data_IF_151304848761
#
_entry.id   IF_151304848761
#
_cell.length_a   1.000
_cell.length_b   1.000
_cell.length_c   1.000
_cell.angle_alpha   90.00
_cell.angle_beta   90.00
_cell.angle_gamma   90.00
#
_symmetry.space_group_name_H-M   'P 1'
#
loop_
_entity.id
_entity.type
_entity.pdbx_description
1 polymer ?
#
# COMPACT_ATOMS: atom_id res chain seq x y z
N UNK A 1 23.39 14.94 6.59
CA UNK A 1 23.86 13.71 5.98
C UNK A 1 23.05 13.57 4.63
N UNK A 2 23.44 13.92 3.81
CA UNK A 2 22.20 13.95 2.55
C UNK A 2 22.29 12.31 2.36
N UNK A 3 20.68 11.82 2.35
CA UNK A 3 20.42 10.89 1.69
C UNK A 3 20.23 10.97 0.46
N UNK A 4 21.33 9.99 -0.22
CA UNK A 4 21.39 9.91 -1.58
C UNK A 4 20.30 9.12 -2.01
N UNK A 5 19.00 10.04 -2.64
CA UNK A 5 17.88 9.38 -3.29
C UNK A 5 18.18 8.54 -3.96
N UNK A 6 18.04 6.94 -3.88
CA UNK A 6 18.03 6.21 -5.03
C UNK A 6 17.03 6.74 -5.75
N UNK A 7 17.98 6.10 -7.46
CA UNK A 7 17.31 7.11 -8.56
C UNK A 7 15.89 6.66 -8.83
N UNK A 8 14.80 6.32 -7.74
CA UNK A 8 13.69 5.69 -8.31
C UNK A 8 12.47 6.68 -8.35
N UNK A 9 11.58 7.05 -8.93
CA UNK A 9 10.91 8.25 -9.18
C UNK A 9 9.92 8.34 -7.87
N UNK A 10 9.46 10.03 -8.10
CA UNK A 10 8.90 10.48 -7.36
C UNK A 10 7.30 9.48 -6.70
N UNK A 11 6.39 9.38 -5.66
CA UNK A 11 5.31 8.54 -5.38
C UNK A 11 4.44 9.54 -6.58
N UNK A 12 3.98 8.59 -7.21
CA UNK A 12 2.73 9.20 -8.16
C UNK A 12 1.60 9.42 -7.47
N UNK A 13 0.67 10.69 -8.15
CA UNK A 13 -0.35 11.01 -7.47
C UNK A 13 -0.66 12.39 -6.69
N UNK A 14 0.60 12.60 -7.13
CA UNK A 14 1.10 14.05 -5.73
C UNK A 14 0.22 15.08 -6.10
N UNK A 15 -0.87 15.50 -5.10
CA UNK A 15 -1.68 16.78 -5.08
C UNK A 15 -0.99 17.54 -3.95
N UNK A 16 -0.95 18.62 -4.24
CA UNK A 16 -0.89 19.88 -3.44
C UNK A 16 -1.68 20.45 -3.12
N UNK A 17 -2.42 20.68 -2.24
CA UNK A 17 -3.58 21.84 -1.76
C UNK A 17 -3.11 22.99 -1.80
N UNK A 18 -4.22 23.46 -3.00
CA UNK A 18 -3.81 24.80 -3.59
C UNK A 18 -4.87 25.86 -3.29
N UNK A 19 -5.03 26.16 -2.08
CA UNK A 19 -6.24 27.16 -1.05
C UNK A 19 -7.48 27.15 -1.07
N UNK A 20 -7.71 25.55 -1.13
CA UNK A 20 -8.91 25.07 -1.19
C UNK A 20 -9.18 24.67 0.67
N UNK A 21 -10.50 24.88 0.41
CA UNK A 21 -11.24 24.11 1.70
C UNK A 21 -11.38 23.10 1.81
N UNK A 22 -10.78 22.22 2.91
CA UNK A 22 -10.78 20.65 2.40
C UNK A 22 -12.64 20.32 2.58
N UNK A 23 -12.57 18.89 1.67
CA UNK A 23 -14.01 18.94 1.80
C UNK A 23 -14.81 19.78 0.39
N UNK A 24 -13.88 20.45 -0.31
CA UNK A 24 -14.94 21.61 -1.41
C UNK A 24 -14.79 20.71 -2.54
N UNK A 25 -15.83 20.78 -3.44
CA UNK A 25 -15.81 20.48 -4.95
C UNK A 25 -14.72 20.46 -5.86
N UNK A 26 -13.52 21.60 -5.86
CA UNK A 26 -12.65 21.92 -6.21
C UNK A 26 -11.33 21.01 -5.53
N UNK A 27 -11.35 21.00 -4.34
CA UNK A 27 -10.40 19.64 -3.70
C UNK A 27 -10.85 18.48 -4.20
N UNK A 28 -11.96 18.07 -4.31
CA UNK A 28 -12.17 16.66 -4.53
C UNK A 28 -11.98 16.78 -6.04
N UNK A 29 -12.08 17.57 -7.38
CA UNK A 29 -11.36 17.96 -8.64
C UNK A 29 -10.01 17.90 -8.54
N UNK A 30 -9.57 18.45 -8.06
CA UNK A 30 -8.07 18.29 -7.83
C UNK A 30 -7.43 17.01 -7.61
N UNK A 31 -8.05 15.78 -6.75
CA UNK A 31 -7.98 15.14 -6.41
C UNK A 31 -8.13 13.73 -7.30
N UNK A 32 -9.19 14.31 -8.55
CA UNK A 32 -9.53 13.48 -9.18
C UNK A 32 -8.28 13.67 -10.84
N UNK A 33 -8.05 15.18 -10.56
CA UNK A 33 -7.53 15.24 -11.88
C UNK A 33 -6.11 15.02 -11.55
N UNK A 34 -5.05 14.48 -10.24
CA UNK A 34 -3.78 14.32 -10.05
C UNK A 34 -3.66 13.04 -9.48
N UNK A 35 -4.73 12.47 -9.23
CA UNK A 35 -5.13 10.87 -9.17
C UNK A 35 -4.19 10.05 -10.42
N UNK A 36 -3.45 9.00 -9.69
CA UNK A 36 -3.07 7.62 -10.95
C UNK A 36 -3.77 6.85 -10.38
N UNK A 37 -4.16 6.25 -12.35
CA UNK A 37 -5.08 5.00 -12.05
C UNK A 37 -4.17 3.90 -11.84
N UNK A 38 -4.85 3.19 -10.66
CA UNK A 38 -4.17 1.86 -10.55
C UNK A 38 -4.88 0.61 -9.63
N UNK A 39 -4.98 -0.54 -9.36
CA UNK A 39 -5.26 -1.55 -9.47
C UNK A 39 -4.27 -2.05 -8.49
N UNK A 40 -4.66 -2.06 -7.10
CA UNK A 40 -3.70 -1.91 -5.33
C UNK A 40 -4.19 -3.49 -4.92
N UNK A 41 -3.19 -4.49 -4.34
CA UNK A 41 -3.30 -5.28 -3.84
C UNK A 41 -2.54 -5.44 -2.05
N UNK A 42 -2.91 -5.03 -1.24
CA UNK A 42 -2.24 -5.48 0.40
C UNK A 42 -1.39 -7.31 -0.07
N UNK A 43 -0.36 -7.14 -0.08
CA UNK A 43 0.79 -8.02 0.41
C UNK A 43 0.76 -8.57 1.66
N UNK A 44 0.12 -7.98 2.69
CA UNK A 44 0.42 -8.03 4.08
C UNK A 44 -0.80 -8.14 4.86
N UNK A 45 -1.04 -9.25 6.44
CA UNK A 45 -2.25 -8.82 6.53
C UNK A 45 -1.64 -9.07 8.32
N UNK A 46 -2.08 -8.06 9.32
CA UNK A 46 -1.62 -7.60 10.18
C UNK A 46 0.09 -7.67 9.96
N UNK A 47 0.80 -7.22 9.15
CA UNK A 47 2.20 -6.67 9.41
C UNK A 47 3.21 -8.62 8.71
N UNK A 48 2.06 -9.19 8.45
CA UNK A 48 2.54 -10.70 8.38
C UNK A 48 2.58 -10.75 6.18
N UNK A 49 3.31 -11.14 5.62
CA UNK A 49 3.58 -11.24 3.96
C UNK A 49 2.82 -12.49 4.05
N UNK A 50 1.69 -12.37 3.20
CA UNK A 50 0.87 -13.63 2.34
C UNK A 50 1.89 -14.43 1.44
N UNK A 51 0.86 -15.30 1.27
CA UNK A 51 1.48 -16.41 0.25
C UNK A 51 0.42 -16.30 -1.23
N UNK A 52 1.68 -16.56 -2.13
CA UNK A 52 0.29 -16.34 -3.30
C UNK A 52 -1.16 -16.54 -3.49
N UNK A 53 -0.83 -18.24 -3.04
CA UNK A 53 -2.73 -18.60 -3.03
C UNK A 53 -3.46 -18.17 -2.17
N UNK A 54 -3.29 -17.22 -1.10
CA UNK A 54 -4.13 -16.43 -0.14
C UNK A 54 -4.47 -15.15 -0.55
N UNK A 55 -3.46 -14.57 -1.55
CA UNK A 55 -3.27 -12.95 -2.08
C UNK A 55 -4.20 -13.37 -3.45
N UNK A 56 -4.13 -14.25 -4.65
CA UNK A 56 -5.57 -14.64 -5.52
C UNK A 56 -6.80 -14.30 -4.75
N UNK A 57 -6.85 -15.13 -3.31
CA UNK A 57 -8.21 -14.38 -3.11
C UNK A 57 -8.69 -13.49 -2.40
N UNK A 58 -7.55 -12.71 -1.89
CA UNK A 58 -7.69 -11.11 -1.30
C UNK A 58 -8.34 -10.26 -2.25
N UNK A 59 -9.72 -9.38 -1.77
CA UNK A 59 -9.77 -8.31 -2.56
C UNK A 59 -8.60 -6.89 -3.02
N UNK A 60 -8.97 -6.98 -4.03
CA UNK A 60 -7.87 -6.23 -5.05
C UNK A 60 -8.73 -4.69 -4.91
N UNK A 61 -8.27 -3.86 -4.88
CA UNK A 61 -8.80 -1.92 -4.52
C UNK A 61 -8.44 -1.45 -5.89
N UNK A 62 -9.60 -1.05 -6.89
CA UNK A 62 -8.73 -0.40 -8.40
C UNK A 62 -9.67 1.21 -8.11
N UNK A 63 -9.08 2.11 -8.39
CA UNK A 63 -9.48 3.49 -8.32
C UNK A 63 -7.98 4.50 -8.65
N UNK A 64 -8.06 5.60 -7.78
CA UNK A 64 -7.12 6.32 -8.37
C UNK A 64 -5.78 6.80 -7.03
N UNK A 65 -4.55 6.24 -6.95
CA UNK A 65 -3.91 6.36 -5.83
C UNK A 65 -3.72 7.92 -5.98
N UNK A 66 -3.47 8.57 -4.82
CA UNK A 66 -3.30 10.09 -4.53
C UNK A 66 -2.32 9.96 -3.52
N UNK A 67 -1.46 10.72 -3.30
CA UNK A 67 -0.64 10.83 -2.83
C UNK A 67 -0.34 12.42 -2.15
N UNK A 68 -0.64 12.43 -1.00
CA UNK A 68 -1.01 13.78 -0.19
C UNK A 68 -0.07 14.23 0.96
N UNK A 69 0.69 15.13 1.14
CA UNK A 69 1.20 15.59 2.65
C UNK A 69 1.03 16.66 2.89
N UNK A 70 0.07 15.68 4.40
CA UNK A 70 -0.34 16.46 5.46
C UNK A 70 0.99 16.42 6.57
N UNK A 71 1.33 17.97 6.82
CA UNK A 71 2.28 17.74 7.86
C UNK A 71 3.59 17.69 7.92
N UNK A 72 4.06 17.28 6.88
CA UNK A 72 5.21 16.68 6.38
C UNK A 72 5.67 15.37 6.34
N UNK A 73 4.80 14.36 5.96
CA UNK A 73 4.80 13.00 5.80
C UNK A 73 3.82 12.83 4.78
N UNK A 74 4.56 12.08 3.61
CA UNK A 74 3.64 11.51 2.38
C UNK A 74 2.87 10.51 3.11
N UNK A 75 1.10 10.91 2.56
CA UNK A 75 0.40 9.47 2.58
C UNK A 75 -0.36 9.16 1.41
N UNK A 76 -0.43 8.00 1.17
CA UNK A 76 -0.96 7.67 0.10
C UNK A 76 -2.12 7.18 0.16
N UNK A 77 -3.50 7.30 -0.55
CA UNK A 77 -4.72 7.05 -0.46
C UNK A 77 -4.86 6.17 -1.96
N UNK A 78 -6.02 5.23 -1.86
CA UNK A 78 -6.73 5.25 -2.89
C UNK A 78 -7.92 5.48 -2.73
N UNK A 79 -8.44 6.38 -4.01
CA UNK A 79 -9.60 6.74 -4.16
C UNK A 79 -10.81 6.68 -5.02
N UNK A 80 -12.11 6.42 -5.25
CA UNK A 80 -12.95 6.25 -5.72
C UNK A 80 -12.92 7.44 -6.89
N UNK A 81 -13.06 6.62 -8.41
CA UNK A 81 -12.91 7.52 -9.44
C UNK A 81 -14.66 8.47 -9.75
N UNK A 82 -15.55 7.89 -9.34
CA UNK A 82 -16.56 7.69 -9.48
C UNK A 82 -17.52 9.02 -8.97
N UNK A 83 -16.56 9.91 -8.73
CA UNK A 83 -17.21 11.82 -8.44
C UNK A 83 -17.65 11.66 -6.91
N UNK A 84 -17.67 10.40 -6.13
CA UNK A 84 -17.45 11.00 -4.62
C UNK A 84 -16.09 11.26 -3.54
N UNK A 85 -15.25 10.82 -4.59
CA UNK A 85 -13.80 11.01 -4.19
C UNK A 85 -13.83 10.60 -2.62
N UNK A 86 -14.14 9.93 -2.24
CA UNK A 86 -14.02 8.81 -1.50
C UNK A 86 -13.10 8.09 -1.02
N UNK A 87 -12.20 8.21 0.10
CA UNK A 87 -11.45 7.23 0.07
C UNK A 87 -11.93 5.71 0.37
N UNK A 88 -11.23 5.02 -0.65
CA UNK A 88 -11.30 3.25 -0.85
C UNK A 88 -10.62 2.34 0.22
N UNK A 89 -9.38 3.13 0.79
CA UNK A 89 -8.47 2.40 1.61
C UNK A 89 -8.28 3.94 2.96
N UNK A 90 -7.73 3.17 4.28
CA UNK A 90 -7.28 4.15 5.16
C UNK A 90 -6.25 5.10 5.26
N UNK A 91 -5.64 4.89 4.15
CA UNK A 91 -4.18 5.40 3.52
C UNK A 91 -3.16 4.71 4.04
N UNK A 92 -1.98 5.11 3.39
CA UNK A 92 -0.62 4.28 3.91
C UNK A 92 0.05 5.50 4.66
N UNK A 93 0.42 5.56 5.75
CA UNK A 93 1.89 6.79 5.82
C UNK A 93 3.03 6.07 5.66
N UNK A 94 3.92 7.26 5.66
CA UNK A 94 5.14 7.01 5.61
C UNK A 94 5.54 6.16 4.59
N UNK A 95 5.25 6.51 3.60
CA UNK A 95 5.00 5.68 2.60
C UNK A 95 6.30 6.19 1.77
N UNK A 96 7.07 4.85 0.95
CA UNK A 96 7.99 5.02 0.52
C UNK A 96 7.92 3.75 -0.77
N UNK A 97 8.22 4.28 -1.59
CA UNK A 97 8.51 3.42 -3.16
C UNK A 97 9.61 2.43 -3.37
N UNK A 98 9.80 1.37 -3.05
CA UNK A 98 10.60 -0.09 -2.78
C UNK A 98 11.40 -0.55 -4.36
N UNK A 99 9.75 -0.53 -5.55
CA UNK A 99 10.76 -0.61 -6.64
C UNK A 99 9.55 0.00 -7.67
N UNK A 100 9.95 0.37 -8.74
CA UNK A 100 9.37 0.70 -9.87
C UNK A 100 9.95 -0.09 -10.69
N UNK A 101 9.02 -0.52 -12.07
CA UNK A 101 9.14 -1.22 -13.43
C UNK A 101 8.84 -0.61 -14.29
N UNK A 102 9.20 -0.89 -15.36
CA UNK A 102 9.05 -0.10 -16.62
C UNK A 102 7.48 -0.15 -17.37
N UNK A 103 6.73 -1.58 -16.71
CA UNK A 103 5.50 -1.81 -16.92
C UNK A 103 4.52 -0.77 -16.19
N UNK A 104 4.74 0.31 -15.20
CA UNK A 104 4.10 0.83 -14.39
C UNK A 104 3.79 0.40 -13.27
N UNK A 105 4.30 -0.83 -12.84
CA UNK A 105 3.58 -1.74 -11.40
C UNK A 105 5.08 -0.97 -10.85
N UNK A 106 4.70 -1.17 -9.18
CA UNK A 106 5.05 -0.53 -7.99
C UNK A 106 5.01 -1.43 -6.88
N UNK A 107 5.75 -0.95 -5.89
CA UNK A 107 5.70 -1.65 -4.56
C UNK A 107 6.04 -0.56 -3.82
N UNK A 108 5.28 -0.15 -3.08
CA UNK A 108 4.65 0.75 -2.00
C UNK A 108 4.85 0.26 -1.21
N UNK A 109 6.20 0.91 0.22
CA UNK A 109 5.65 0.52 1.28
C UNK A 109 5.51 1.10 2.44
N UNK A 110 4.49 1.19 3.63
CA UNK A 110 4.51 2.18 4.67
C UNK A 110 3.89 1.06 5.98
N UNK A 111 3.18 2.28 6.70
CA UNK A 111 2.31 1.51 7.67
C UNK A 111 0.85 2.08 7.08
N UNK A 112 -0.29 0.96 7.96
CA UNK A 112 -1.42 0.98 7.45
C UNK A 112 -1.87 1.06 8.74
N UNK A 113 -3.10 1.46 9.44
CA UNK A 113 -4.28 1.63 10.51
C UNK A 113 -4.94 0.18 10.01
N UNK A 114 -5.74 -0.72 11.36
CA UNK A 114 -6.32 -1.67 10.90
C UNK A 114 -7.73 -1.03 10.82
N UNK A 115 -8.95 -1.80 10.45
CA UNK A 115 -9.76 -1.02 10.23
C UNK A 115 -10.56 -0.42 11.38
N UNK A 116 -10.10 -0.83 12.82
CA UNK A 116 -10.76 -0.30 13.74
C UNK A 116 -9.85 0.84 14.38
N UNK A 117 -8.58 1.51 13.70
CA UNK A 117 -7.55 2.29 13.93
C UNK A 117 -7.39 2.03 15.14
N UNK A 118 -7.13 0.97 15.87
CA UNK A 118 -6.23 0.59 17.29
C UNK A 118 -4.65 0.52 17.50
N UNK A 119 -4.20 -0.31 15.90
CA UNK A 119 -3.40 -0.46 15.91
C UNK A 119 -2.38 -0.54 14.59
N UNK A 120 -1.25 -0.11 14.69
CA UNK A 120 -0.56 0.66 12.81
C UNK A 120 0.33 -0.86 12.89
N UNK A 121 -0.06 -1.24 11.46
CA UNK A 121 1.05 -2.28 10.86
C UNK A 121 1.90 -1.95 9.72
N UNK A 122 3.21 -2.87 9.54
CA UNK A 122 3.91 -2.68 8.91
C UNK A 122 2.76 -3.26 7.23
N UNK A 123 2.85 -2.63 6.00
CA UNK A 123 2.09 -2.60 4.40
C UNK A 123 3.01 -2.63 3.72
N UNK A 124 3.16 -3.81 2.71
CA UNK A 124 3.49 -3.36 1.08
C UNK A 124 2.17 -3.63 0.36
N UNK A 125 2.01 -2.49 -0.78
CA UNK A 125 1.36 -2.56 -1.87
C UNK A 125 1.29 -2.74 -3.04
N UNK A 126 1.42 -4.02 -3.64
CA UNK A 126 1.23 -4.20 -5.18
C UNK A 126 0.41 -3.01 -5.48
N UNK A 127 0.68 -2.12 -6.89
CA UNK A 127 0.16 -1.47 -7.35
C UNK A 127 0.32 -1.91 -8.88
N UNK A 128 -0.83 -2.03 -9.90
CA UNK A 128 -0.39 -2.54 -10.80
C UNK A 128 -1.35 -0.99 -12.08
N UNK A 129 -0.64 -0.82 -13.10
CA UNK A 129 -1.77 0.22 -14.11
C UNK A 129 -3.39 -0.31 -14.06
N UNK A 130 -3.19 -1.89 -14.32
CA UNK A 130 -4.54 -2.54 -14.37
C UNK A 130 -4.70 -3.41 -13.45
N UNK A 131 -5.68 -4.46 -13.70
CA UNK A 131 -5.67 -6.05 -12.63
C UNK A 131 -5.35 -6.56 -13.31
N UNK A 132 -5.06 -7.00 -14.62
CA UNK A 132 -4.54 -7.79 -15.66
C UNK A 132 -2.74 -8.05 -15.00
N UNK A 133 -2.19 -6.92 -14.90
CA UNK A 133 -0.71 -6.78 -14.19
C UNK A 133 -0.64 -7.33 -12.40
N UNK A 134 -1.83 -7.49 -11.79
CA UNK A 134 -1.23 -8.07 -10.58
C UNK A 134 -0.79 -9.54 -10.27
N UNK A 135 -1.43 -10.34 -10.98
CA UNK A 135 -1.28 -11.80 -11.13
C UNK A 135 0.44 -12.13 -11.79
N UNK A 136 0.65 -11.23 -12.70
CA UNK A 136 1.92 -12.08 -13.27
C UNK A 136 2.99 -10.95 -12.43
N UNK A 137 2.64 -10.21 -11.57
CA UNK A 137 3.46 -9.75 -10.83
C UNK A 137 4.03 -10.45 -9.79
N UNK A 138 2.91 -11.23 -9.13
CA UNK A 138 2.34 -11.77 -7.76
C UNK A 138 3.02 -13.31 -8.15
N UNK A 139 3.53 -13.37 -9.32
CA UNK A 139 4.70 -15.02 -9.74
C UNK A 139 5.71 -14.66 -10.00
N UNK A 140 6.22 -13.64 -10.34
CA UNK A 140 7.54 -12.98 -10.04
C UNK A 140 7.58 -13.26 -8.91
N UNK A 141 6.97 -12.78 -7.71
CA UNK A 141 7.18 -12.65 -6.51
C UNK A 141 7.00 -13.83 -5.76
N UNK A 142 6.62 -15.09 -6.24
CA UNK A 142 5.77 -16.38 -5.68
C UNK A 142 7.06 -16.98 -4.43
N UNK A 143 7.83 -17.53 -4.71
CA UNK A 143 9.55 -18.02 -4.29
C UNK A 143 9.65 -17.13 -2.47
N UNK A 144 9.26 -15.81 -3.04
CA UNK A 144 9.94 -14.71 -1.94
C UNK A 144 8.82 -14.65 -0.93
N UNK A 145 7.66 -14.31 -1.36
CA UNK A 145 6.41 -14.64 -0.68
C UNK A 145 6.29 -15.50 0.66
N UNK A 146 6.39 -17.16 -0.66
CA UNK A 146 6.43 -18.11 0.09
C UNK A 146 7.45 -18.06 1.36
N UNK A 147 8.48 -17.42 1.46
CA UNK A 147 9.71 -17.53 2.17
C UNK A 147 9.58 -16.75 3.01
N UNK A 148 8.83 -15.69 2.99
CA UNK A 148 8.80 -15.04 4.27
C UNK A 148 7.14 -15.26 4.88
N UNK A 149 6.60 -15.75 4.31
CA UNK A 149 5.42 -16.63 4.67
C UNK A 149 5.73 -17.68 5.81
N UNK A 150 6.43 -18.76 5.51
CA UNK A 150 7.09 -19.76 6.33
C UNK A 150 7.74 -19.29 7.43
N UNK A 151 9.27 -18.28 7.31
CA UNK A 151 9.48 -18.10 8.29
C UNK A 151 9.18 -17.26 9.05
N UNK A 152 7.41 -16.43 9.36
CA UNK A 152 6.41 -15.93 9.93
C UNK A 152 5.48 -17.02 10.60
N UNK A 153 5.17 -17.93 9.90
CA UNK A 153 4.53 -18.96 10.61
C UNK A 153 5.48 -19.73 11.60
N UNK A 154 6.81 -20.04 11.41
CA UNK A 154 7.42 -20.89 12.08
C UNK A 154 8.24 -20.20 13.55
N UNK A 155 8.12 -18.55 13.06
CA UNK A 155 8.17 -17.94 14.67
C UNK A 155 7.07 -18.13 15.45
N UNK A 156 5.96 -18.22 14.90
CA UNK A 156 4.50 -17.95 15.75
C UNK A 156 4.30 -19.85 16.27
N UNK A 157 5.03 -20.53 15.25
CA UNK A 157 4.31 -22.03 16.06
C UNK A 157 5.55 -22.79 17.19
N UNK A 158 6.82 -21.57 17.08
CA UNK A 158 7.58 -21.93 18.12
C UNK A 158 7.35 -22.51 19.19
N UNK A 159 7.49 -23.43 19.80
CA UNK A 159 6.94 -23.80 21.59
C UNK A 159 7.87 -22.06 22.06
N UNK A 160 6.71 -21.09 22.49
CA UNK A 160 7.32 -20.56 23.59
C UNK A 160 7.37 -21.46 25.16
N UNK A 161 8.62 -21.38 25.53
CA UNK A 161 8.87 -22.35 26.54
C UNK A 161 7.84 -21.73 27.78
N UNK A 162 6.98 -22.65 28.19
CA UNK A 162 5.86 -22.41 28.79
C UNK A 162 6.87 -22.29 30.11
N UNK A 163 6.23 -20.79 31.06
CA UNK A 163 7.06 -21.00 32.22
C UNK A 163 6.53 -21.97 33.14
N UNK A 164 7.51 -22.56 34.00
CA UNK A 164 7.96 -23.32 34.68
C UNK A 164 7.16 -23.65 35.90
N UNK A 165 5.94 -22.86 36.03
CA UNK A 165 5.34 -22.75 37.22
C UNK A 165 3.69 -23.21 36.76
N UNK A 166 3.88 -24.87 36.92
CA UNK A 166 2.50 -25.42 37.09
C UNK A 166 3.40 -26.72 38.26
#
# INVERSE_FOLDING_TARGET
MSHESTGLPDLPGRYKRDGCSPGSLREREGHLDAGWPVTMLRLRFCGVYMPVHTLRRVHRVTGLLLTTNECGDDRVHIIDPGGSGNELTRGMIRVEMLKARTDGSMLLQGVEWDEGELRQWPQTWLCCPDAAGIDPALQLMQSWLNRQYAAAKAQIERPVKRWPYV
#
